data_IF_618863617098
#
_entry.id   IF_618863617098
#
_cell.length_a   1.000
_cell.length_b   1.000
_cell.length_c   1.000
_cell.angle_alpha   90.00
_cell.angle_beta   90.00
_cell.angle_gamma   90.00
#
_symmetry.space_group_name_H-M   'P 1'
#
loop_
_entity.id
_entity.type
_entity.pdbx_description
1 polymer ?
#
# COMPACT_ATOMS: atom_id res chain seq x y z
N UNK A 1 -57.41 -1.23 -6.43
CA UNK A 1 -56.61 -1.20 -7.69
C UNK A 1 -55.95 0.17 -7.25
N UNK A 2 -54.98 0.85 -7.32
CA UNK A 2 -54.08 1.86 -7.79
C UNK A 2 -52.98 1.77 -8.23
N UNK A 3 -52.73 2.42 -9.71
CA UNK A 3 -51.81 1.97 -10.58
C UNK A 3 -50.57 1.74 -10.27
N UNK A 4 -49.81 1.20 -10.72
CA UNK A 4 -47.98 0.99 -10.95
C UNK A 4 -47.87 2.02 -11.81
N UNK A 5 -47.34 3.57 -10.96
CA UNK A 5 -46.34 4.64 -12.02
C UNK A 5 -44.67 3.63 -12.03
N UNK A 6 -45.23 3.27 -13.35
CA UNK A 6 -43.79 2.70 -13.83
C UNK A 6 -42.94 3.63 -13.97
N UNK A 7 -42.27 4.41 -12.92
CA UNK A 7 -40.81 5.00 -12.61
C UNK A 7 -40.06 4.48 -13.42
N UNK A 8 -39.59 4.88 -14.70
CA UNK A 8 -38.71 4.66 -15.59
C UNK A 8 -37.28 4.60 -15.00
N UNK A 9 -36.19 3.59 -15.79
CA UNK A 9 -34.82 3.48 -15.37
C UNK A 9 -34.22 5.14 -14.97
N UNK A 10 -34.27 5.98 -14.34
CA UNK A 10 -32.92 6.86 -13.14
C UNK A 10 -32.22 6.13 -13.27
N UNK A 11 -31.16 5.47 -13.08
CA UNK A 11 -29.96 4.92 -12.48
C UNK A 11 -29.35 6.44 -11.71
N UNK A 12 -29.99 6.55 -10.86
CA UNK A 12 -29.14 7.98 -9.64
C UNK A 12 -27.43 8.11 -9.97
N UNK A 13 -26.81 8.89 -10.39
CA UNK A 13 -25.95 8.61 -10.29
C UNK A 13 -25.52 8.46 -9.44
N UNK A 14 -24.26 7.43 -9.28
CA UNK A 14 -23.54 7.26 -8.29
C UNK A 14 -22.75 8.03 -7.23
N UNK A 15 -22.85 8.46 -5.72
CA UNK A 15 -22.12 9.21 -5.37
C UNK A 15 -21.12 8.35 -4.72
N UNK A 16 -19.79 9.06 -4.49
CA UNK A 16 -18.80 8.80 -3.80
C UNK A 16 -18.26 9.30 -2.44
N UNK A 17 -18.29 9.00 -1.24
CA UNK A 17 -17.71 9.33 -0.39
C UNK A 17 -16.30 8.99 -0.28
N UNK A 18 -15.29 10.60 -0.37
CA UNK A 18 -13.92 10.09 -0.49
C UNK A 18 -13.09 10.90 1.29
N UNK A 19 -12.40 10.19 1.50
CA UNK A 19 -11.71 11.08 3.16
C UNK A 19 -9.85 11.36 1.87
N UNK A 20 -9.72 12.52 2.00
CA UNK A 20 -8.95 12.82 1.23
C UNK A 20 -7.55 13.76 1.89
N UNK A 21 -6.41 13.93 1.78
CA UNK A 21 -5.14 14.83 2.69
C UNK A 21 -5.95 15.89 2.08
N UNK A 22 -5.59 17.10 3.39
CA UNK A 22 -6.33 18.42 2.75
C UNK A 22 -5.80 19.10 2.33
N UNK A 23 -4.50 19.02 1.93
CA UNK A 23 -3.07 19.79 0.88
C UNK A 23 -3.67 19.76 -0.16
N UNK A 24 -4.12 18.25 -0.86
CA UNK A 24 -5.19 17.97 -2.05
C UNK A 24 -5.77 18.74 -2.74
N UNK A 25 -6.27 19.64 -2.10
CA UNK A 25 -7.61 20.94 -2.06
C UNK A 25 -6.78 22.21 -3.12
N UNK A 26 -5.67 22.37 -2.70
CA UNK A 26 -4.93 23.08 -2.99
C UNK A 26 -4.29 22.74 -4.16
N UNK A 27 -4.03 21.12 -4.42
CA UNK A 27 -3.06 21.02 -6.06
C UNK A 27 -4.33 20.70 -6.87
N UNK A 28 -5.72 20.33 -6.60
CA UNK A 28 -6.69 20.61 -7.87
C UNK A 28 -6.56 21.64 -8.39
N UNK A 29 -6.40 23.26 -7.51
CA UNK A 29 -6.29 24.43 -7.76
C UNK A 29 -4.82 25.17 -9.07
N UNK A 30 -4.30 24.58 -8.51
CA UNK A 30 -3.02 25.09 -9.67
C UNK A 30 -3.12 24.63 -11.05
N UNK A 31 -3.67 23.52 -11.26
CA UNK A 31 -4.01 23.16 -12.52
C UNK A 31 -5.16 22.54 -12.67
N UNK A 32 -6.55 22.38 -13.62
CA UNK A 32 -7.03 21.89 -14.17
C UNK A 32 -7.42 20.17 -14.13
N UNK A 33 -6.02 19.76 -14.02
CA UNK A 33 -6.19 17.97 -13.99
C UNK A 33 -4.77 17.75 -13.25
N UNK A 34 -4.52 18.16 -12.26
CA UNK A 34 -3.38 17.77 -11.49
C UNK A 34 -3.58 16.25 -10.58
N UNK A 35 -4.89 15.62 -10.17
CA UNK A 35 -4.97 14.11 -9.69
C UNK A 35 -5.27 13.35 -11.04
N UNK A 36 -5.34 12.16 -10.55
CA UNK A 36 -5.74 11.37 -11.66
C UNK A 36 -6.05 10.00 -11.09
N UNK A 37 -7.35 9.20 -11.24
CA UNK A 37 -7.02 7.76 -10.76
C UNK A 37 -6.60 7.18 -11.70
N UNK A 38 -6.23 5.71 -11.51
CA UNK A 38 -5.17 5.55 -12.35
C UNK A 38 -5.62 3.72 -11.64
N UNK A 39 -5.56 2.90 -12.89
CA UNK A 39 -5.50 1.21 -12.30
C UNK A 39 -3.87 0.97 -12.59
N UNK A 40 -3.77 0.52 -11.34
CA UNK A 40 -2.17 -0.41 -11.61
C UNK A 40 -2.56 -1.82 -10.49
N UNK A 41 -1.62 -2.72 -10.43
CA UNK A 41 -1.11 -3.50 -10.05
C UNK A 41 -1.23 -3.72 -8.91
N UNK A 42 -2.24 -4.82 -7.69
CA UNK A 42 -1.44 -4.82 -6.47
C UNK A 42 -0.29 -5.52 -6.18
N UNK A 43 0.43 -5.10 -5.48
CA UNK A 43 1.71 -5.54 -5.12
C UNK A 43 1.67 -7.02 -4.56
N UNK A 44 0.76 -7.27 -3.97
CA UNK A 44 0.66 -9.11 -3.20
C UNK A 44 -0.29 -9.87 -3.84
N UNK A 45 -1.44 -9.25 -4.78
CA UNK A 45 -2.26 -10.10 -5.17
C UNK A 45 -1.80 -10.40 -6.58
N UNK A 46 -1.19 -9.32 -7.34
CA UNK A 46 -0.89 -9.27 -9.21
C UNK A 46 -2.49 -8.46 -9.28
N UNK A 47 -3.67 -8.21 -8.69
CA UNK A 47 -4.80 -7.91 -9.16
C UNK A 47 -5.13 -6.43 -9.44
N UNK A 48 -6.00 -5.86 -10.38
CA UNK A 48 -5.94 -4.77 -10.47
C UNK A 48 -6.35 -3.85 -9.38
N UNK A 49 -5.26 -2.33 -8.82
CA UNK A 49 -6.14 -2.17 -7.85
C UNK A 49 -6.72 -0.63 -8.14
N UNK A 50 -7.30 0.43 -7.79
CA UNK A 50 -7.30 1.95 -7.81
C UNK A 50 -6.03 2.43 -7.27
N UNK A 51 -5.74 3.24 -7.82
CA UNK A 51 -4.62 4.37 -7.15
C UNK A 51 -5.17 5.87 -7.90
N UNK A 52 -4.85 6.84 -6.70
CA UNK A 52 -4.81 8.54 -7.15
C UNK A 52 -3.48 8.77 -7.39
N UNK A 53 -3.02 9.43 -8.18
CA UNK A 53 -1.32 9.83 -8.47
C UNK A 53 -1.60 11.74 -8.63
N UNK A 54 -0.70 11.73 -7.90
CA UNK A 54 -1.02 13.29 -8.15
C UNK A 54 0.50 14.30 -9.35
N UNK A 55 -0.13 14.38 -10.34
CA UNK A 55 0.99 15.00 -11.49
C UNK A 55 1.65 15.56 -10.82
N UNK A 56 1.11 16.82 -9.71
CA UNK A 56 2.25 17.83 -9.77
C UNK A 56 3.62 17.72 -8.37
N UNK A 57 2.97 16.84 -7.43
CA UNK A 57 3.93 16.40 -6.45
C UNK A 57 4.63 15.29 -6.78
N UNK A 58 4.24 14.25 -7.79
CA UNK A 58 4.33 13.39 -8.44
C UNK A 58 4.44 12.12 -6.61
N UNK A 59 3.28 12.23 -6.78
CA UNK A 59 3.05 11.37 -5.24
C UNK A 59 1.86 10.14 -5.67
N UNK A 60 2.30 9.16 -5.05
CA UNK A 60 1.15 8.23 -4.80
C UNK A 60 0.29 7.61 -4.05
N UNK A 61 -0.92 7.45 -4.36
CA UNK A 61 -1.84 6.98 -3.01
C UNK A 61 -2.80 5.55 -3.53
N UNK A 62 -3.10 5.18 -2.47
CA UNK A 62 -3.62 4.22 -2.40
C UNK A 62 -5.11 4.32 -2.17
N UNK A 63 -6.05 3.74 -2.81
CA UNK A 63 -7.36 3.62 -2.57
C UNK A 63 -7.64 2.46 -1.45
N UNK A 64 -8.51 2.88 -0.23
CA UNK A 64 -9.00 1.67 0.56
C UNK A 64 -10.17 2.17 0.80
N UNK A 65 -10.80 1.03 0.73
CA UNK A 65 -12.33 0.95 0.91
C UNK A 65 -13.36 0.65 2.22
N UNK A 66 -13.83 1.18 2.78
CA UNK A 66 -14.34 1.13 4.12
C UNK A 66 -15.74 0.43 3.81
N UNK A 67 -15.95 -0.68 4.14
CA UNK A 67 -17.43 -1.52 3.70
C UNK A 67 -17.72 -2.12 4.70
N UNK A 68 -19.02 -1.92 5.16
CA UNK A 68 -19.51 -2.64 6.22
C UNK A 68 -21.29 -2.85 6.22
N UNK A 69 -21.57 -4.38 6.57
CA UNK A 69 -23.16 -4.37 6.21
C UNK A 69 -24.16 -3.57 6.58
N UNK A 70 -25.27 -3.06 6.38
CA UNK A 70 -26.32 -2.29 6.78
C UNK A 70 -26.23 -0.78 7.07
N UNK A 71 -25.10 -0.41 5.60
CA UNK A 71 -24.96 1.26 5.91
C UNK A 71 -25.39 1.87 5.04
N UNK A 72 -25.70 2.88 4.85
CA UNK A 72 -26.14 3.94 4.08
C UNK A 72 -25.55 5.30 4.45
N UNK A 73 -25.67 6.26 3.10
CA UNK A 73 -25.41 7.47 3.67
C UNK A 73 -26.15 8.43 2.60
N UNK A 74 -26.45 9.62 4.22
CA UNK A 74 -27.44 10.79 3.77
C UNK A 74 -26.84 12.11 3.62
N UNK A 75 -26.62 12.22 2.29
CA UNK A 75 -25.78 13.24 1.49
C UNK A 75 -26.44 14.11 0.84
N UNK A 76 -26.71 15.36 1.87
CA UNK A 76 -27.54 16.70 1.62
C UNK A 76 -28.96 16.10 1.18
N UNK A 77 -29.84 16.00 0.10
CA UNK A 77 -30.94 15.53 0.11
C UNK A 77 -30.86 14.45 -0.90
N UNK A 78 -30.13 13.59 -0.50
CA UNK A 78 -30.01 12.20 -1.28
C UNK A 78 -29.44 10.77 -0.47
N UNK A 79 -29.94 9.90 -0.99
CA UNK A 79 -29.41 8.77 -0.14
C UNK A 79 -29.28 7.83 -0.77
N UNK A 80 -27.49 8.14 -0.70
CA UNK A 80 -26.57 6.80 -1.12
C UNK A 80 -26.30 5.32 -0.57
N UNK A 81 -26.70 4.33 -1.48
CA UNK A 81 -26.60 3.00 -0.96
C UNK A 81 -25.22 2.62 -0.62
N UNK A 82 -25.10 1.36 0.45
CA UNK A 82 -24.04 0.68 0.78
C UNK A 82 -22.97 1.53 1.51
N UNK A 83 -23.46 2.86 2.21
CA UNK A 83 -22.69 3.31 2.99
C UNK A 83 -20.78 3.27 2.90
N UNK A 84 -20.17 3.29 1.66
CA UNK A 84 -18.75 2.73 1.40
C UNK A 84 -18.39 4.53 1.76
N UNK A 85 -17.11 4.32 2.40
CA UNK A 85 -16.15 5.63 2.78
C UNK A 85 -14.84 5.24 2.12
N UNK A 86 -14.21 5.81 0.90
CA UNK A 86 -13.44 5.88 0.29
C UNK A 86 -12.09 6.59 1.25
N UNK A 87 -10.78 5.97 1.27
CA UNK A 87 -9.84 6.79 1.73
C UNK A 87 -8.77 6.81 0.52
N UNK A 88 -7.97 8.44 0.43
CA UNK A 88 -6.87 8.27 -0.19
C UNK A 88 -5.51 8.32 0.64
N UNK A 89 -4.75 7.42 0.76
CA UNK A 89 -4.21 7.07 1.98
C UNK A 89 -2.37 7.32 1.05
N UNK A 90 -1.38 7.76 1.23
CA UNK A 90 -0.14 8.08 0.58
C UNK A 90 0.52 7.06 0.96
N UNK A 91 0.67 6.39 -0.36
CA UNK A 91 1.25 5.00 -1.00
C UNK A 91 2.89 4.90 -1.15
N UNK A 92 3.85 4.20 -0.43
CA UNK A 92 5.72 4.15 -0.63
C UNK A 92 5.63 3.18 -1.95
N UNK A 93 5.88 4.24 -3.22
CA UNK A 93 5.86 3.59 -4.62
C UNK A 93 6.53 2.18 -4.73
N UNK A 94 8.03 1.94 -4.43
CA UNK A 94 8.95 0.95 -3.87
C UNK A 94 7.78 -0.39 -3.55
N UNK A 95 6.50 -0.91 -2.66
CA UNK A 95 6.45 -1.88 -3.51
C UNK A 95 5.62 -2.06 -4.74
N UNK A 96 5.47 -1.16 -4.90
CA UNK A 96 4.61 -1.44 -6.66
C UNK A 96 5.81 -1.31 -7.43
N UNK A 97 6.76 -0.91 -7.16
CA UNK A 97 8.01 -1.13 -8.18
C UNK A 97 8.01 -2.45 -8.06
N UNK A 98 8.59 -3.14 -6.94
CA UNK A 98 9.15 -4.40 -6.25
C UNK A 98 8.46 -5.73 -6.66
N UNK A 99 7.25 -5.86 -6.86
CA UNK A 99 6.40 -6.38 -8.00
C UNK A 99 6.90 -6.30 -9.48
N UNK A 100 7.15 -5.39 -10.25
CA UNK A 100 7.73 -5.46 -11.70
C UNK A 100 9.10 -5.86 -11.76
N UNK A 101 9.89 -5.77 -10.56
CA UNK A 101 11.38 -6.12 -10.25
C UNK A 101 11.55 -7.79 -10.27
N UNK A 102 10.60 -8.14 -8.83
CA UNK A 102 10.84 -9.48 -8.62
C UNK A 102 10.25 -10.39 -9.95
N UNK A 103 9.30 -9.95 -10.78
CA UNK A 103 8.76 -9.99 -11.83
C UNK A 103 9.98 -10.26 -13.03
N UNK A 104 10.48 -9.35 -13.42
CA UNK A 104 11.75 -9.02 -14.24
C UNK A 104 13.24 -10.40 -13.53
N UNK A 105 13.16 -10.42 -11.78
CA UNK A 105 14.28 -11.42 -11.81
C UNK A 105 14.29 -12.63 -12.24
N UNK A 106 12.88 -13.09 -12.48
CA UNK A 106 13.07 -14.70 -13.72
C UNK A 106 14.36 -14.50 -14.89
N UNK A 107 14.13 -13.33 -15.46
CA UNK A 107 15.25 -13.52 -16.30
C UNK A 107 16.52 -13.50 -15.83
N UNK A 108 16.96 -13.14 -14.58
CA UNK A 108 18.39 -12.97 -13.85
C UNK A 108 19.10 -12.00 -14.47
N UNK A 109 18.91 -10.95 -15.50
CA UNK A 109 19.49 -9.94 -16.14
C UNK A 109 19.45 -8.72 -15.46
N UNK A 110 20.37 -7.91 -15.51
CA UNK A 110 20.81 -6.57 -15.71
C UNK A 110 19.90 -5.71 -17.02
N UNK A 111 18.53 -4.76 -16.30
CA UNK A 111 17.67 -4.64 -16.64
C UNK A 111 17.65 -2.66 -17.29
N UNK A 112 17.59 -2.12 -17.87
CA UNK A 112 17.49 -0.16 -17.44
C UNK A 112 15.63 -0.90 -17.06
N UNK A 113 15.20 0.53 -16.49
CA UNK A 113 14.36 0.63 -16.00
C UNK A 113 12.57 0.74 -16.79
N UNK A 114 12.71 1.36 -17.76
CA UNK A 114 12.59 1.94 -19.18
C UNK A 114 11.36 -0.28 -19.23
N UNK A 115 12.28 -1.16 -19.59
CA UNK A 115 12.22 -2.21 -19.71
C UNK A 115 11.92 -3.17 -18.67
N UNK A 116 11.95 -2.73 -17.37
CA UNK A 116 11.46 -3.69 -16.10
C UNK A 116 10.23 -3.41 -15.72
N UNK A 117 9.68 -1.53 -16.04
CA UNK A 117 8.54 -1.47 -15.59
C UNK A 117 7.43 -1.17 -16.97
N UNK A 118 6.88 -2.83 -17.39
CA UNK A 118 6.28 -3.04 -18.43
C UNK A 118 5.31 -3.73 -18.35
N UNK A 119 3.84 -3.39 -18.04
CA UNK A 119 2.69 -3.73 -18.52
C UNK A 119 1.46 -4.10 -19.59
N UNK A 120 1.44 -4.87 -20.23
CA UNK A 120 0.46 -4.64 -21.00
C UNK A 120 -1.11 -5.07 -20.43
N UNK A 121 -1.15 -5.56 -19.17
CA UNK A 121 -2.66 -5.11 -18.93
C UNK A 121 -2.65 -4.43 -18.01
N UNK A 122 -1.88 -3.31 -17.30
CA UNK A 122 -1.50 -2.25 -16.57
C UNK A 122 -0.90 -0.91 -17.19
N UNK A 123 -1.27 -0.39 -18.63
CA UNK A 123 -0.42 0.26 -18.96
C UNK A 123 0.49 1.48 -18.21
N UNK A 124 -0.40 2.22 -17.16
CA UNK A 124 -0.65 3.18 -16.72
C UNK A 124 0.72 2.93 -15.60
N UNK A 125 1.29 1.83 -15.72
CA UNK A 125 2.71 1.64 -14.77
C UNK A 125 3.96 2.52 -15.17
N UNK A 126 4.27 3.16 -16.09
CA UNK A 126 5.06 4.20 -16.72
C UNK A 126 5.10 5.64 -15.51
N UNK A 127 3.71 5.69 -15.13
CA UNK A 127 3.55 7.26 -14.14
C UNK A 127 4.69 7.02 -13.12
N UNK A 128 5.04 5.33 -12.48
CA UNK A 128 6.03 5.00 -11.75
C UNK A 128 7.62 5.37 -12.03
N UNK A 129 7.54 5.87 -13.20
CA UNK A 129 8.97 5.83 -13.98
C UNK A 129 9.44 7.47 -13.48
N UNK A 130 8.14 8.24 -13.73
CA UNK A 130 8.32 9.53 -13.01
C UNK A 130 8.00 10.18 -11.87
N UNK A 131 8.25 9.16 -10.95
CA UNK A 131 8.88 9.49 -9.32
C UNK A 131 9.76 10.30 -9.07
N UNK A 132 9.94 11.15 -7.99
CA UNK A 132 11.07 11.83 -7.57
C UNK A 132 12.05 10.85 -6.74
N UNK A 133 13.06 10.98 -6.92
CA UNK A 133 14.15 10.28 -6.34
C UNK A 133 14.57 8.62 -6.38
N UNK A 134 13.89 8.54 -7.61
CA UNK A 134 13.37 7.15 -8.08
C UNK A 134 14.68 6.23 -7.76
N UNK A 135 16.15 6.74 -8.22
CA UNK A 135 17.39 6.00 -7.98
C UNK A 135 17.80 5.71 -7.01
N UNK A 136 17.41 6.83 -5.79
CA UNK A 136 17.98 6.52 -4.29
C UNK A 136 16.91 5.51 -3.73
N UNK A 137 15.33 5.51 -3.90
CA UNK A 137 14.08 4.41 -3.67
C UNK A 137 14.64 2.66 -4.32
N UNK A 138 15.03 2.87 -5.52
CA UNK A 138 15.74 1.72 -6.34
C UNK A 138 17.19 1.17 -5.35
N UNK A 139 17.79 2.11 -5.16
CA UNK A 139 19.08 1.53 -4.72
C UNK A 139 18.46 0.47 -3.22
N UNK A 140 17.41 0.64 -2.62
CA UNK A 140 17.32 -0.04 -1.05
C UNK A 140 16.83 -1.46 -1.59
N UNK A 141 16.37 -1.96 -2.86
CA UNK A 141 15.90 -2.90 -3.38
C UNK A 141 16.68 -3.61 -4.59
N UNK A 142 17.05 -2.89 -5.23
CA UNK A 142 18.23 -3.43 -6.46
C UNK A 142 19.50 -3.16 -6.20
N UNK A 143 20.02 -3.88 -7.29
CA UNK A 143 21.69 -3.84 -7.77
C UNK A 143 21.90 -2.84 -8.65
N UNK A 144 22.89 -1.67 -8.48
CA UNK A 144 22.48 -0.97 -10.19
C UNK A 144 24.14 -1.13 -10.85
N UNK A 145 24.17 -1.62 -12.35
CA UNK A 145 25.43 -1.27 -12.76
C UNK A 145 25.20 -0.30 -13.77
N UNK A 146 26.17 0.84 -13.72
CA UNK A 146 26.18 1.59 -15.21
C UNK A 146 27.06 1.35 -15.84
N UNK A 147 26.59 1.17 -17.32
CA UNK A 147 27.66 1.47 -18.23
C UNK A 147 27.25 2.27 -19.37
N UNK A 148 28.16 2.58 -19.71
CA UNK A 148 27.72 3.98 -21.11
C UNK A 148 27.03 4.50 -20.48
N UNK A 149 26.80 5.10 -19.59
CA UNK A 149 25.80 6.19 -19.11
C UNK A 149 24.44 6.00 -18.85
N UNK A 150 24.24 4.51 -18.94
CA UNK A 150 23.18 3.84 -18.69
C UNK A 150 23.20 3.16 -17.46
N UNK A 151 21.93 3.03 -16.87
CA UNK A 151 22.29 2.41 -15.35
C UNK A 151 21.02 1.51 -15.64
N UNK A 152 21.70 0.12 -14.92
CA UNK A 152 20.65 -1.13 -15.12
C UNK A 152 20.49 -1.43 -14.25
N UNK A 153 19.44 -2.07 -13.89
CA UNK A 153 18.62 -2.60 -12.65
C UNK A 153 18.66 -4.13 -12.18
N UNK A 154 19.13 -4.53 -11.35
CA UNK A 154 18.79 -6.05 -10.87
C UNK A 154 18.23 -6.29 -9.20
N UNK A 155 16.72 -6.70 -9.18
CA UNK A 155 16.24 -7.23 -8.25
C UNK A 155 17.80 -7.96 -7.33
N UNK A 156 17.83 -7.50 -5.65
CA UNK A 156 18.22 -8.13 -4.80
C UNK A 156 17.31 -8.65 -3.73
N UNK A 157 17.57 -9.92 -3.42
CA UNK A 157 16.92 -10.20 -2.14
C UNK A 157 16.93 -9.91 -0.80
N UNK A 158 18.29 -9.88 -0.64
CA UNK A 158 19.08 -9.51 0.75
C UNK A 158 19.18 -8.10 0.79
N UNK A 159 19.34 -6.82 -0.15
CA UNK A 159 18.69 -5.79 0.29
C UNK A 159 17.24 -5.70 0.38
N UNK A 160 16.55 -6.34 -0.19
CA UNK A 160 15.14 -6.01 0.04
C UNK A 160 14.40 -6.29 1.40
N UNK A 161 15.07 -7.59 1.75
CA UNK A 161 14.96 -8.21 3.32
C UNK A 161 15.59 -6.95 4.51
N UNK A 162 16.68 -6.56 4.27
CA UNK A 162 16.86 -5.15 4.98
C UNK A 162 16.27 -4.16 4.84
N UNK A 163 15.43 -3.67 4.05
CA UNK A 163 14.65 -2.52 3.80
C UNK A 163 13.39 -2.84 4.30
N UNK A 164 12.66 -4.00 4.09
CA UNK A 164 11.70 -4.47 4.69
C UNK A 164 11.76 -4.61 6.37
N UNK A 165 12.98 -5.15 7.03
CA UNK A 165 13.36 -5.35 8.66
C UNK A 165 12.73 -3.53 8.59
N UNK A 166 13.47 -2.42 8.16
CA UNK A 166 13.51 -1.07 8.44
C UNK A 166 11.73 -0.94 8.64
N UNK A 167 11.07 -1.33 7.70
CA UNK A 167 9.43 -1.06 7.41
C UNK A 167 9.08 -1.93 8.65
N UNK A 168 9.43 -3.26 9.25
CA UNK A 168 8.56 -3.57 9.73
C UNK A 168 8.59 -2.39 11.83
N UNK A 169 10.18 -2.44 11.91
CA UNK A 169 10.39 -1.43 12.63
C UNK A 169 10.10 -0.16 12.97
N UNK A 170 9.84 0.52 11.41
CA UNK A 170 9.25 1.73 11.31
C UNK A 170 7.45 1.58 11.52
N UNK A 171 7.24 0.51 11.24
CA UNK A 171 5.53 0.30 11.23
C UNK A 171 5.03 -0.29 12.95
N UNK A 172 5.95 -0.78 13.74
CA UNK A 172 5.83 -1.47 15.03
C UNK A 172 6.27 0.34 16.05
N UNK A 173 7.04 1.08 15.45
CA UNK A 173 6.99 2.40 16.43
C UNK A 173 5.59 3.28 16.14
N UNK A 174 4.87 3.16 14.71
CA UNK A 174 3.43 4.01 14.47
C UNK A 174 2.38 3.09 15.36
N UNK A 175 2.65 2.34 15.58
CA UNK A 175 1.54 1.00 16.29
C UNK A 175 1.59 1.38 17.95
N UNK A 176 3.19 1.64 18.41
CA UNK A 176 3.14 2.37 19.64
C UNK A 176 2.67 3.44 19.78
N UNK A 177 2.93 4.50 18.75
CA UNK A 177 2.81 6.12 19.00
C UNK A 177 0.74 6.05 19.20
N UNK A 178 0.36 5.33 17.85
CA UNK A 178 -1.19 5.31 17.80
C UNK A 178 -1.69 4.46 18.84
N UNK A 179 -1.17 3.87 19.76
CA UNK A 179 -1.90 2.92 21.15
C UNK A 179 -2.81 1.89 20.27
N UNK A 180 -2.22 1.24 19.07
CA UNK A 180 -3.12 -0.17 18.91
C UNK A 180 -2.92 -1.21 19.19
N UNK A 181 -4.25 -1.86 19.79
CA UNK A 181 -3.59 -2.86 20.43
C UNK A 181 -3.68 -4.25 19.37
N UNK A 182 -2.32 -4.71 19.93
CA UNK A 182 -1.74 -5.78 18.91
C UNK A 182 -2.22 -7.33 19.46
N UNK A 183 -2.44 -7.18 20.95
CA UNK A 183 -2.54 -8.26 21.36
C UNK A 183 -3.79 -9.12 20.98
N UNK A 184 -3.50 -10.65 21.03
CA UNK A 184 -4.11 -11.69 20.31
C UNK A 184 -5.17 -11.78 20.56
N UNK A 185 -5.79 -11.71 21.87
CA UNK A 185 -6.93 -11.40 22.60
C UNK A 185 -7.72 -10.08 22.98
N UNK A 186 -8.74 -9.41 22.55
CA UNK A 186 -9.46 -8.33 22.47
C UNK A 186 -9.97 -8.39 24.36
N UNK A 187 -8.88 -8.29 25.21
CA UNK A 187 -9.45 -8.10 26.01
C UNK A 187 -10.26 -6.73 26.19
N UNK A 188 -11.38 -7.03 26.72
CA UNK A 188 -12.23 -5.44 27.26
C UNK A 188 -11.46 -4.82 28.12
N UNK A 189 -11.58 -3.44 28.23
CA UNK A 189 -10.81 -2.50 28.86
C UNK A 189 -11.31 -2.46 30.51
N UNK A 190 -12.08 -3.72 30.65
CA UNK A 190 -12.47 -3.96 32.35
C UNK A 190 -11.67 -4.77 33.21
N UNK A 191 -10.22 -5.26 31.94
CA UNK A 191 -10.08 -6.56 32.82
C UNK A 191 -8.35 -6.24 32.81
N UNK A 192 -7.88 -5.81 33.60
CA UNK A 192 -6.25 -5.42 33.27
C UNK A 192 -5.35 -6.58 34.92
N UNK A 193 -5.55 -8.10 33.94
CA UNK A 193 -4.96 -8.55 34.48
C UNK A 193 -3.40 -8.69 34.82
N UNK A 194 -2.61 -7.95 36.04
CA UNK A 194 -1.65 -7.85 36.15
C UNK A 194 -0.09 -8.32 35.83
N UNK A 195 0.65 -7.25 35.44
CA UNK A 195 1.85 -7.69 35.06
C UNK A 195 2.24 -9.26 34.54
N UNK A 196 2.23 -9.65 34.01
CA UNK A 196 3.52 -10.45 33.31
C UNK A 196 3.90 -9.71 32.04
N UNK A 197 4.89 -10.06 31.53
CA UNK A 197 5.67 -9.91 30.36
C UNK A 197 6.44 -8.42 29.67
N UNK A 198 7.51 -8.54 29.76
CA UNK A 198 7.98 -7.33 28.71
C UNK A 198 8.49 -7.49 27.00
N UNK A 199 8.80 -8.85 27.12
CA UNK A 199 9.10 -9.98 25.92
C UNK A 199 8.34 -10.18 25.03
N UNK A 200 7.02 -10.70 25.48
CA UNK A 200 5.94 -11.09 24.46
C UNK A 200 5.01 -10.36 23.86
N UNK A 201 4.97 -8.45 23.98
CA UNK A 201 4.54 -7.63 23.84
C UNK A 201 5.37 -7.12 22.55
N UNK A 202 6.51 -7.22 22.62
CA UNK A 202 7.13 -7.01 21.24
C UNK A 202 7.12 -7.79 20.20
N UNK A 203 7.06 -9.27 20.56
CA UNK A 203 6.54 -10.61 19.98
C UNK A 203 5.43 -9.84 18.57
N UNK A 204 4.33 -9.81 19.38
CA UNK A 204 3.33 -9.19 19.25
C UNK A 204 3.10 -7.97 18.28
N UNK A 205 3.94 -6.99 18.66
CA UNK A 205 4.08 -5.97 17.66
C UNK A 205 4.98 -6.28 16.03
N UNK A 206 5.78 -7.19 16.43
CA UNK A 206 6.50 -7.47 15.33
C UNK A 206 5.68 -8.24 14.47
N UNK A 207 4.87 -9.38 15.01
CA UNK A 207 4.17 -10.69 14.25
C UNK A 207 2.98 -9.14 13.55
N UNK A 208 2.03 -8.66 14.18
CA UNK A 208 1.30 -7.38 13.86
C UNK A 208 1.70 -6.46 12.75
N UNK A 209 3.17 -6.05 12.51
CA UNK A 209 4.02 -5.15 11.68
C UNK A 209 3.89 -5.87 10.36
N UNK A 210 4.39 -7.56 10.58
CA UNK A 210 4.93 -7.89 9.69
C UNK A 210 3.49 -8.28 8.98
N UNK A 211 2.14 -8.57 9.24
CA UNK A 211 0.78 -8.92 8.62
C UNK A 211 0.40 -7.69 7.89
N UNK A 212 0.70 -6.47 8.54
CA UNK A 212 0.06 -5.55 7.92
C UNK A 212 1.09 -5.33 6.46
N UNK A 213 2.31 -5.70 6.55
CA UNK A 213 3.06 -5.59 5.39
C UNK A 213 3.29 -6.21 4.47
N UNK A 214 3.07 -8.03 4.85
CA UNK A 214 2.88 -9.05 3.97
C UNK A 214 1.34 -8.86 2.79
N UNK A 215 0.17 -7.83 3.26
CA UNK A 215 -0.66 -7.48 2.37
C UNK A 215 -0.40 -5.98 1.27
N UNK A 216 1.17 -6.32 0.96
CA UNK A 216 1.85 -4.95 0.09
C UNK A 216 3.15 -5.76 -0.51
N UNK A 217 3.15 -7.05 -0.18
CA UNK A 217 4.66 -8.22 -0.35
C UNK A 217 3.99 -9.38 -0.89
N UNK A 218 4.70 -10.24 -2.02
CA UNK A 218 4.28 -11.31 -2.19
C UNK A 218 4.68 -12.27 -1.64
N UNK A 219 3.18 -13.39 -1.41
CA UNK A 219 3.68 -14.41 -0.32
C UNK A 219 5.17 -14.90 -0.28
N UNK A 220 5.85 -15.24 -0.68
CA UNK A 220 7.67 -15.60 -1.02
C UNK A 220 8.07 -14.67 -0.33
N UNK A 221 8.54 -13.62 -0.01
CA UNK A 221 8.55 -12.94 0.17
C UNK A 221 8.34 -12.39 1.69
N UNK A 222 7.11 -12.89 1.86
CA UNK A 222 6.40 -12.55 3.53
C UNK A 222 6.67 -13.77 4.18
N UNK A 223 7.24 -14.72 3.55
CA UNK A 223 7.61 -15.99 4.03
C UNK A 223 9.09 -16.11 4.65
N UNK A 224 10.11 -15.23 3.40
CA UNK A 224 11.32 -15.11 3.79
C UNK A 224 11.61 -14.22 4.64
N UNK A 225 10.57 -12.86 4.67
CA UNK A 225 10.77 -11.97 5.72
C UNK A 225 10.57 -12.73 7.33
N UNK A 226 9.76 -13.55 6.82
CA UNK A 226 9.24 -14.37 8.23
C UNK A 226 10.26 -14.91 9.32
N UNK A 227 11.23 -15.79 8.00
CA UNK A 227 12.58 -16.47 8.37
C UNK A 227 13.47 -15.69 9.24
N UNK A 228 13.75 -14.49 8.38
CA UNK A 228 14.82 -13.52 8.49
C UNK A 228 14.36 -12.07 9.93
N UNK A 229 13.36 -12.21 10.12
CA UNK A 229 13.18 -11.73 11.59
C UNK A 229 13.27 -12.59 12.72
N UNK A 230 12.95 -14.02 12.76
CA UNK A 230 13.03 -14.90 13.86
C UNK A 230 14.66 -15.18 13.80
N UNK A 231 15.46 -15.10 12.72
CA UNK A 231 16.87 -15.12 12.45
C UNK A 231 17.54 -13.89 13.25
N UNK A 232 17.16 -12.88 12.90
CA UNK A 232 17.40 -11.69 13.80
C UNK A 232 17.63 -11.68 15.06
N UNK A 233 16.29 -11.60 15.62
CA UNK A 233 15.79 -11.69 16.87
C UNK A 233 17.05 -12.73 18.02
N UNK A 234 17.34 -13.97 17.08
CA UNK A 234 18.04 -15.40 17.34
C UNK A 234 19.27 -14.58 18.16
N UNK A 235 19.63 -13.46 17.16
CA UNK A 235 21.12 -12.88 17.16
C UNK A 235 21.24 -11.36 18.17
N UNK A 236 20.07 -10.93 18.43
CA UNK A 236 20.15 -9.99 19.70
C UNK A 236 20.10 -10.26 20.59
N UNK A 237 19.92 -11.54 21.33
CA UNK A 237 20.20 -12.63 22.28
C UNK A 237 21.14 -12.93 23.11
N UNK A 238 22.18 -12.74 22.07
CA UNK A 238 23.74 -13.36 22.60
C UNK A 238 24.42 -12.16 22.60
#
# INVERSE_FOLDING_TARGET
MAAGVDCGDGARARQLVFLLPEYLKDASKKMKRGLMFVKLVNPCSGEGAIYLFDMHLQQLFEIKVFKEKHHSWFINQSVQSGGLLHFATPMDPLFVLLHYLVKADKEGKFQPLDQVVVDDIFPNCVLLLKLPELEKLLHHVTEEKEINNKKYYKYSKEKTLKWLEKKVKQTMAALKTNHVNVSARVQSTAFFSGDQVSSDKEEDYIRYAHGLISDYIPKELSDDLSKYLNSDNANTRN
#
